data_IF_650584554789
#
_entry.id   IF_650584554789
#
_cell.length_a   1.000
_cell.length_b   1.000
_cell.length_c   1.000
_cell.angle_alpha   90.00
_cell.angle_beta   90.00
_cell.angle_gamma   90.00
#
_symmetry.space_group_name_H-M   'P 1'
#
loop_
_entity.id
_entity.type
_entity.pdbx_description
1 polymer ?
#
# COMPACT_ATOMS: atom_id res chain seq x y z
N UNK A 1 -15.85 -20.69 -9.64
CA UNK A 1 -16.02 -19.48 -9.41
C UNK A 1 -15.10 -18.92 -10.48
N UNK A 2 -15.06 -17.59 -10.98
CA UNK A 2 -14.24 -17.18 -11.57
C UNK A 2 -13.46 -15.73 -11.16
N UNK A 3 -12.62 -15.10 -12.00
CA UNK A 3 -12.06 -14.07 -11.22
C UNK A 3 -13.32 -12.86 -11.76
N UNK A 4 -13.94 -13.12 -12.76
CA UNK A 4 -15.03 -12.23 -12.80
C UNK A 4 -15.94 -11.58 -11.62
N UNK A 5 -16.50 -13.39 -11.34
CA UNK A 5 -17.56 -13.59 -10.52
C UNK A 5 -16.93 -12.18 -8.80
N UNK A 6 -15.85 -12.98 -8.40
CA UNK A 6 -15.32 -12.10 -7.47
C UNK A 6 -14.93 -11.10 -7.58
N UNK A 7 -14.26 -10.56 -8.56
CA UNK A 7 -14.06 -9.22 -8.92
C UNK A 7 -15.49 -8.27 -8.46
N UNK A 8 -16.70 -8.58 -9.21
CA UNK A 8 -17.89 -8.02 -9.03
C UNK A 8 -18.56 -7.94 -7.56
N UNK A 9 -18.35 -9.83 -6.53
CA UNK A 9 -18.81 -9.65 -5.61
C UNK A 9 -17.95 -8.51 -4.65
N UNK A 10 -16.77 -8.52 -4.56
CA UNK A 10 -15.94 -7.68 -3.79
C UNK A 10 -16.59 -6.22 -4.03
N UNK A 11 -16.48 -5.99 -5.38
CA UNK A 11 -16.75 -4.26 -5.69
C UNK A 11 -18.50 -3.99 -5.15
N UNK A 12 -19.07 -5.07 -4.74
CA UNK A 12 -20.47 -4.69 -4.41
C UNK A 12 -20.74 -5.01 -3.19
N UNK A 13 -19.34 -5.64 -2.44
CA UNK A 13 -19.12 -5.33 -0.78
C UNK A 13 -18.31 -4.19 -0.29
N UNK A 14 -18.15 -3.16 -1.17
CA UNK A 14 -17.43 -2.29 -1.47
C UNK A 14 -15.79 -1.78 -1.46
N UNK A 15 -15.21 -2.44 -2.30
CA UNK A 15 -13.72 -2.60 -2.91
C UNK A 15 -13.64 -1.51 -4.25
N UNK A 16 -12.53 -0.42 -3.86
CA UNK A 16 -12.77 -0.07 -4.82
C UNK A 16 -11.61 -0.35 -5.95
N UNK A 17 -10.70 -1.83 -5.50
CA UNK A 17 -9.53 -2.04 -6.29
C UNK A 17 -9.42 -3.72 -5.46
N UNK A 18 -9.21 -4.73 -6.77
CA UNK A 18 -9.52 -5.71 -6.84
C UNK A 18 -8.32 -6.60 -8.09
N UNK A 19 -7.50 -6.88 -7.17
CA UNK A 19 -6.24 -7.80 -8.06
C UNK A 19 -6.50 -9.33 -7.76
N UNK A 20 -6.18 -9.75 -8.70
CA UNK A 20 -5.98 -11.76 -8.15
C UNK A 20 -4.30 -12.00 -8.91
N UNK A 21 -3.41 -12.60 -7.79
CA UNK A 21 -2.20 -13.05 -8.29
C UNK A 21 -2.20 -14.87 -8.18
N UNK A 22 -1.30 -15.56 -8.71
CA UNK A 22 -1.48 -16.63 -8.85
C UNK A 22 0.03 -17.09 -7.53
N UNK A 23 -0.43 -17.62 -6.52
CA UNK A 23 0.67 -18.09 -5.87
C UNK A 23 2.10 -18.96 -6.50
N UNK A 24 1.63 -19.73 -7.37
CA UNK A 24 3.07 -20.44 -8.18
C UNK A 24 3.64 -18.91 -8.73
N UNK A 25 3.21 -17.73 -9.01
CA UNK A 25 4.38 -16.64 -9.64
C UNK A 25 4.82 -16.09 -8.22
N UNK A 26 4.85 -16.72 -7.12
CA UNK A 26 5.43 -15.85 -5.38
C UNK A 26 6.14 -16.95 -5.59
N UNK A 27 6.49 -18.31 -6.35
CA UNK A 27 7.17 -19.12 -5.24
C UNK A 27 8.78 -19.13 -5.04
N UNK A 28 9.12 -17.70 -5.79
CA UNK A 28 10.45 -17.41 -5.52
C UNK A 28 11.00 -16.46 -4.24
N UNK A 29 9.58 -16.02 -3.66
CA UNK A 29 10.06 -15.15 -1.98
C UNK A 29 10.59 -16.48 -1.49
N UNK A 30 11.33 -16.16 -0.53
CA UNK A 30 11.77 -16.94 0.70
C UNK A 30 10.64 -17.11 1.30
N UNK A 31 10.38 -18.05 2.60
CA UNK A 31 9.84 -18.44 2.91
C UNK A 31 9.22 -17.62 4.45
N UNK A 32 9.65 -17.03 4.96
CA UNK A 32 9.31 -15.45 5.76
C UNK A 32 7.74 -14.63 4.93
N UNK A 33 8.23 -14.23 3.47
CA UNK A 33 7.35 -13.70 2.91
C UNK A 33 6.48 -14.52 1.94
N UNK A 34 6.31 -15.88 2.05
CA UNK A 34 5.51 -16.63 0.87
C UNK A 34 4.37 -17.28 1.62
N UNK A 35 3.23 -16.70 0.99
CA UNK A 35 2.17 -16.71 0.97
C UNK A 35 1.61 -18.56 1.40
N UNK A 36 2.57 -19.28 0.86
CA UNK A 36 2.26 -20.72 0.89
C UNK A 36 2.63 -21.34 2.58
N UNK A 37 3.49 -20.48 3.13
CA UNK A 37 4.13 -20.71 4.35
C UNK A 37 2.75 -20.92 4.92
N UNK A 38 1.62 -20.05 4.90
CA UNK A 38 0.49 -19.95 5.53
C UNK A 38 -0.43 -20.44 5.78
N UNK A 39 -0.55 -20.85 3.83
CA UNK A 39 -1.87 -21.69 3.50
C UNK A 39 -1.67 -22.16 2.40
N UNK A 40 -0.68 -23.53 2.50
CA UNK A 40 -0.13 -24.40 1.62
C UNK A 40 -0.96 -25.04 0.45
N UNK A 41 -2.11 -24.89 0.59
CA UNK A 41 -2.83 -25.47 -0.54
C UNK A 41 -3.39 -23.92 -1.37
N UNK A 42 -3.12 -22.93 -0.78
CA UNK A 42 -3.77 -21.35 -1.80
C UNK A 42 -3.19 -21.26 -3.16
N UNK A 43 -4.15 -21.61 -3.97
CA UNK A 43 -3.72 -21.19 -5.59
C UNK A 43 -3.75 -19.62 -5.74
N UNK A 44 -4.60 -18.83 -4.99
CA UNK A 44 -4.37 -17.30 -5.60
C UNK A 44 -4.19 -16.45 -3.84
N UNK A 45 -3.52 -15.07 -4.38
CA UNK A 45 -3.49 -13.95 -3.38
C UNK A 45 -4.63 -12.87 -4.18
N UNK A 46 -5.43 -12.80 -3.00
CA UNK A 46 -6.83 -11.82 -3.21
C UNK A 46 -6.50 -10.36 -2.94
N UNK A 47 -6.23 -9.56 -3.84
CA UNK A 47 -6.00 -7.99 -3.10
C UNK A 47 -7.14 -7.08 -3.41
N UNK A 48 -7.54 -6.73 -1.94
CA UNK A 48 -8.80 -5.82 -2.23
C UNK A 48 -8.12 -4.60 -1.69
N UNK A 49 -8.51 -3.07 -1.82
CA UNK A 49 -8.50 -1.79 -2.01
C UNK A 49 -9.18 -0.88 -1.60
N UNK A 50 -9.12 -0.33 -0.59
CA UNK A 50 -9.99 0.71 -0.34
C UNK A 50 -9.06 2.34 -0.63
N UNK A 51 -10.28 3.09 -1.30
CA UNK A 51 -9.36 4.65 -1.46
C UNK A 51 -9.65 5.21 -0.34
N UNK A 52 -8.31 5.98 -0.16
CA UNK A 52 -8.15 7.12 0.78
C UNK A 52 -8.84 8.61 -0.06
N UNK A 53 -9.99 8.77 0.29
CA UNK A 53 -10.79 10.33 -0.25
C UNK A 53 -9.75 11.28 -0.43
N UNK A 54 -9.56 11.74 -1.66
CA UNK A 54 -8.78 13.11 -1.88
C UNK A 54 -8.74 13.91 -1.05
N UNK A 55 -10.35 14.38 -0.45
CA UNK A 55 -11.05 15.15 0.52
C UNK A 55 -10.05 15.42 2.10
N UNK A 56 -10.16 14.14 2.33
CA UNK A 56 -9.01 13.47 3.28
C UNK A 56 -8.01 14.31 3.49
N UNK A 57 -7.27 14.52 2.53
CA UNK A 57 -5.63 15.01 2.70
C UNK A 57 -5.55 16.53 2.53
N UNK A 58 -7.33 17.41 1.76
CA UNK A 58 -7.40 18.78 1.55
C UNK A 58 -6.53 19.57 3.01
N UNK A 59 -7.07 19.62 4.25
CA UNK A 59 -6.72 19.94 5.56
C UNK A 59 -5.11 20.18 5.76
N UNK A 60 -4.57 18.82 5.51
CA UNK A 60 -3.27 18.29 5.16
C UNK A 60 -2.38 19.50 4.37
N UNK A 61 -2.58 19.58 3.17
CA UNK A 61 -2.34 20.19 2.60
C UNK A 61 -2.45 21.68 2.21
N UNK A 62 -3.32 22.08 2.97
CA UNK A 62 -3.34 23.21 3.64
C UNK A 62 -2.49 23.94 4.91
N UNK A 63 -2.29 22.45 5.42
CA UNK A 63 -1.34 22.88 6.59
C UNK A 63 -2.29 23.12 7.99
N UNK A 64 -4.06 22.95 7.84
CA UNK A 64 -4.84 23.55 8.56
C UNK A 64 -5.30 22.60 9.49
N UNK A 65 -5.56 21.28 8.93
CA UNK A 65 -6.19 20.06 9.53
C UNK A 65 -5.39 19.06 8.95
N UNK A 66 -5.86 17.60 10.45
CA UNK A 66 -5.21 16.48 10.74
C UNK A 66 -6.22 15.36 11.03
N UNK A 67 -6.62 15.37 12.01
CA UNK A 67 -6.98 14.41 12.85
C UNK A 67 -8.45 14.16 12.81
N UNK A 68 -9.20 14.74 12.04
CA UNK A 68 -10.75 14.99 11.88
C UNK A 68 -10.75 13.99 10.65
N UNK A 69 -9.67 14.08 9.51
CA UNK A 69 -10.13 14.09 8.21
C UNK A 69 -9.19 12.81 8.03
N UNK A 70 -8.05 12.91 7.71
CA UNK A 70 -7.25 12.23 7.41
C UNK A 70 -6.62 10.80 8.15
N UNK A 71 -6.71 11.56 9.82
CA UNK A 71 -6.41 10.12 10.88
C UNK A 71 -7.53 9.39 10.65
N UNK A 72 -8.82 9.37 10.26
CA UNK A 72 -10.10 8.90 10.87
C UNK A 72 -10.21 7.94 9.38
N UNK A 73 -10.34 9.25 8.24
CA UNK A 73 -11.35 8.34 6.90
C UNK A 73 -9.51 8.28 5.71
N UNK A 74 -8.59 8.48 6.05
CA UNK A 74 -7.43 8.03 5.18
C UNK A 74 -6.79 6.77 5.75
N UNK A 75 -6.80 6.87 7.39
CA UNK A 75 -5.96 5.56 8.02
C UNK A 75 -7.07 4.66 9.14
N UNK A 76 -7.73 5.17 10.19
CA UNK A 76 -8.08 4.44 11.47
C UNK A 76 -9.35 3.48 10.66
N UNK A 77 -10.53 4.59 10.71
CA UNK A 77 -11.70 3.94 10.28
C UNK A 77 -11.83 3.60 8.87
N UNK A 78 -10.70 4.21 8.10
CA UNK A 78 -10.60 3.37 6.57
C UNK A 78 -10.26 1.75 6.98
N UNK A 79 -9.04 1.47 7.45
CA UNK A 79 -8.80 -0.03 7.54
C UNK A 79 -9.68 -0.97 8.54
N UNK A 80 -9.55 -0.14 9.80
CA UNK A 80 -10.21 -0.89 10.82
C UNK A 80 -12.08 -1.54 10.65
N UNK A 81 -12.36 -1.07 9.95
CA UNK A 81 -14.08 -0.75 9.55
C UNK A 81 -14.61 -0.91 8.29
N UNK A 82 -13.71 -0.18 7.19
CA UNK A 82 -14.64 -0.07 6.00
C UNK A 82 -13.83 -1.21 5.03
N UNK A 83 -11.95 -0.60 4.95
CA UNK A 83 -11.04 -2.49 4.42
C UNK A 83 -11.67 -3.62 5.28
N UNK A 84 -11.62 -3.41 6.42
CA UNK A 84 -11.87 -4.62 6.97
C UNK A 84 -13.24 -5.70 7.10
N UNK A 85 -14.37 -4.51 7.05
CA UNK A 85 -15.69 -5.13 6.38
C UNK A 85 -15.84 -5.59 5.30
N UNK A 86 -15.09 -5.13 4.21
CA UNK A 86 -15.26 -5.56 3.20
C UNK A 86 -14.52 -6.81 2.47
N UNK A 87 -13.33 -6.64 3.35
CA UNK A 87 -12.33 -8.33 3.20
C UNK A 87 -13.26 -8.89 4.21
N UNK A 88 -13.55 -8.87 5.43
CA UNK A 88 -14.82 -10.53 5.72
C UNK A 88 -15.67 -10.74 4.95
N UNK A 89 -16.58 -9.53 4.43
CA UNK A 89 -17.94 -9.76 3.31
C UNK A 89 -17.60 -11.05 2.03
N UNK A 90 -16.16 -10.52 1.56
CA UNK A 90 -15.96 -11.45 0.80
C UNK A 90 -15.16 -12.65 1.17
N UNK A 91 -14.86 -12.74 2.46
CA UNK A 91 -13.99 -14.12 3.00
C UNK A 91 -15.15 -15.07 2.95
N UNK A 92 -16.83 -14.50 3.78
CA UNK A 92 -18.05 -15.24 3.95
C UNK A 92 -18.52 -15.79 2.87
N UNK A 93 -18.68 -14.59 2.05
CA UNK A 93 -18.87 -14.93 0.11
C UNK A 93 -18.13 -16.17 0.05
N UNK A 94 -16.86 -16.20 0.08
CA UNK A 94 -15.70 -17.31 -0.89
C UNK A 94 -16.34 -18.72 -0.07
N UNK A 95 -16.47 -18.58 1.33
CA UNK A 95 -16.77 -19.42 2.03
C UNK A 95 -18.04 -20.79 2.43
N UNK A 96 -18.84 -19.65 1.71
CA UNK A 96 -20.38 -19.89 1.21
C UNK A 96 -20.24 -20.55 -0.41
N UNK A 97 -19.44 -20.58 -0.48
CA UNK A 97 -19.17 -21.47 -2.05
C UNK A 97 -18.11 -22.31 -1.97
N UNK A 98 -18.09 -22.90 -0.55
CA UNK A 98 -16.73 -24.27 0.19
C UNK A 98 -15.40 -24.08 -0.77
N UNK A 99 -14.81 -22.61 -0.52
CA UNK A 99 -13.29 -22.50 -0.48
C UNK A 99 -12.86 -21.45 0.57
N UNK A 100 -11.85 -22.11 1.12
CA UNK A 100 -10.80 -21.58 2.20
C UNK A 100 -10.52 -20.28 1.82
N UNK A 101 -10.47 -19.25 2.47
CA UNK A 101 -10.04 -17.77 2.05
C UNK A 101 -9.38 -17.43 3.82
N UNK A 102 -8.21 -17.13 3.99
CA UNK A 102 -7.59 -16.98 4.68
C UNK A 102 -6.94 -15.13 4.62
N UNK A 103 -8.17 -14.50 5.61
CA UNK A 103 -8.10 -12.73 5.70
C UNK A 103 -6.65 -12.22 6.31
N UNK A 104 -6.11 -11.43 5.95
CA UNK A 104 -4.59 -10.89 5.70
C UNK A 104 -4.92 -9.33 5.67
N UNK A 105 -4.73 -8.11 7.35
CA UNK A 105 -4.23 -7.33 6.46
C UNK A 105 -2.56 -6.76 5.96
N UNK A 106 -2.88 -5.69 5.11
CA UNK A 106 -1.24 -5.71 4.42
C UNK A 106 -1.02 -4.90 5.30
N UNK A 107 -0.11 -5.34 6.50
CA UNK A 107 1.12 -4.01 7.21
C UNK A 107 1.76 -3.92 6.48
N UNK A 108 2.46 -2.55 6.89
CA UNK A 108 3.86 -1.77 5.99
C UNK A 108 5.48 -2.92 7.59
N UNK A 109 5.63 -4.07 7.10
CA UNK A 109 6.45 -4.21 8.38
C UNK A 109 7.95 -4.61 7.75
N UNK A 110 8.76 -4.11 8.39
CA UNK A 110 9.98 -4.43 8.32
C UNK A 110 10.69 -6.02 8.56
N UNK A 111 9.85 -6.90 8.69
CA UNK A 111 10.31 -8.44 8.33
C UNK A 111 10.98 -8.58 9.39
N UNK A 112 10.94 -8.30 10.85
CA UNK A 112 11.84 -8.98 12.13
C UNK A 112 10.39 -10.30 12.41
N UNK A 113 10.65 -12.05 12.11
CA UNK A 113 10.33 -12.46 12.57
C UNK A 113 9.91 -12.44 14.16
N UNK A 114 8.63 -12.65 14.47
CA UNK A 114 8.17 -12.77 15.59
C UNK A 114 7.73 -14.27 16.30
N UNK A 115 8.55 -14.56 17.45
CA UNK A 115 8.56 -15.95 17.57
C UNK A 115 9.43 -16.94 17.38
N UNK A 116 9.39 -18.28 17.59
CA UNK A 116 10.35 -19.47 17.10
C UNK A 116 9.50 -20.32 16.32
N UNK A 117 10.14 -20.86 14.98
CA UNK A 117 10.16 -21.96 14.25
C UNK A 117 9.42 -23.25 15.37
N UNK A 118 8.01 -23.54 14.54
CA UNK A 118 7.20 -24.63 15.57
C UNK A 118 8.10 -25.58 15.42
N UNK A 119 8.54 -26.29 13.87
CA UNK A 119 9.19 -27.61 13.73
C UNK A 119 10.36 -26.93 13.04
N UNK A 120 11.34 -28.10 12.75
CA UNK A 120 12.79 -27.33 11.93
C UNK A 120 12.16 -27.07 10.75
N UNK A 121 12.76 -26.44 9.83
CA UNK A 121 12.26 -25.97 8.49
C UNK A 121 11.06 -25.01 8.22
N UNK A 122 10.52 -24.56 8.94
CA UNK A 122 9.03 -23.64 8.78
C UNK A 122 10.01 -22.49 9.28
N UNK A 123 9.12 -21.28 8.96
CA UNK A 123 9.93 -19.78 9.35
C UNK A 123 8.60 -19.54 10.69
N UNK A 124 9.71 -18.47 11.53
CA UNK A 124 8.71 -18.08 12.84
C UNK A 124 6.94 -17.95 12.74
N UNK A 125 6.37 -17.79 13.46
CA UNK A 125 5.30 -17.58 13.49
C UNK A 125 5.54 -15.62 13.25
N UNK A 126 4.27 -15.55 12.30
CA UNK A 126 4.18 -14.60 11.57
C UNK A 126 4.86 -13.69 10.29
N UNK A 127 4.46 -14.86 9.33
CA UNK A 127 5.21 -14.71 8.10
C UNK A 127 4.12 -13.81 7.77
N UNK A 128 4.84 -12.47 7.36
CA UNK A 128 4.32 -11.02 6.88
C UNK A 128 4.53 -11.34 5.51
N UNK A 129 3.41 -11.16 4.59
CA UNK A 129 3.26 -10.74 3.34
C UNK A 129 3.81 -9.69 3.12
N UNK A 130 4.90 -9.09 1.93
CA UNK A 130 4.87 -7.79 1.22
C UNK A 130 4.28 -7.15 0.24
N UNK A 131 2.68 -6.61 0.79
CA UNK A 131 1.41 -6.59 0.13
C UNK A 131 2.11 -5.74 -1.44
N UNK A 132 3.33 -4.81 -1.51
CA UNK A 132 3.40 -4.15 -2.40
C UNK A 132 3.32 -5.22 -3.72
N UNK A 133 4.87 -6.29 -3.27
CA UNK A 133 4.92 -7.41 -3.78
C UNK A 133 3.76 -8.15 -4.83
N UNK A 134 2.48 -8.46 -3.66
CA UNK A 134 1.62 -9.48 -3.71
C UNK A 134 0.73 -8.14 -4.83
N UNK A 135 0.37 -7.25 -5.00
CA UNK A 135 -0.51 -6.26 -5.33
C UNK A 135 0.18 -5.63 -6.80
N UNK A 136 1.39 -5.93 -6.97
CA UNK A 136 2.04 -5.48 -8.23
C UNK A 136 1.78 -7.12 -9.01
N UNK A 137 2.14 -8.20 -8.45
CA UNK A 137 1.63 -9.00 -8.91
C UNK A 137 -0.21 -9.27 -9.63
N UNK A 138 -0.35 -8.72 -8.58
CA UNK A 138 -2.48 -8.92 -9.09
C UNK A 138 -2.63 -7.83 -9.88
N UNK A 139 -1.50 -7.47 -10.73
CA UNK A 139 -1.71 -5.98 -11.73
C UNK A 139 -2.33 -4.44 -11.12
N UNK A 140 -2.15 -4.16 -9.67
CA UNK A 140 -2.64 -3.12 -9.80
C UNK A 140 -1.97 -2.11 -9.17
N UNK A 141 -0.64 -1.92 -9.13
CA UNK A 141 0.51 -0.86 -9.43
C UNK A 141 2.03 -1.07 -9.36
N UNK A 142 2.47 -0.11 -8.58
CA UNK A 142 3.64 -0.38 -8.58
C UNK A 142 4.38 0.28 -7.07
N UNK A 143 5.22 0.07 -6.82
CA UNK A 143 6.00 1.15 -5.64
C UNK A 143 6.69 2.19 -6.43
N UNK A 144 6.78 3.55 -5.75
CA UNK A 144 7.26 4.25 -6.19
C UNK A 144 8.66 4.95 -5.30
N UNK A 145 9.07 5.39 -6.02
CA UNK A 145 10.68 6.35 -5.52
C UNK A 145 10.92 6.42 -4.18
N UNK A 146 9.68 7.02 -3.68
CA UNK A 146 9.48 7.14 -2.51
C UNK A 146 8.96 5.77 -1.44
N UNK A 147 8.97 5.01 -1.64
CA UNK A 147 8.46 3.80 -1.49
C UNK A 147 6.84 3.26 -1.02
N UNK A 148 5.53 4.53 -1.51
CA UNK A 148 4.17 4.07 -1.47
C UNK A 148 3.86 3.56 -2.55
N UNK A 149 2.88 2.54 -2.57
CA UNK A 149 2.09 1.90 -3.24
C UNK A 149 1.69 2.82 -4.54
N UNK A 150 1.95 2.71 -5.83
CA UNK A 150 1.10 3.61 -7.08
C UNK A 150 0.03 3.04 -7.45
N UNK A 151 -1.45 3.51 -7.78
CA UNK A 151 -1.98 2.52 -8.60
C UNK A 151 -2.62 3.82 -9.37
N UNK A 152 -3.06 3.67 -11.15
CA UNK A 152 -3.07 4.11 -11.97
C UNK A 152 -4.70 4.90 -11.52
N UNK A 153 -5.67 4.39 -10.30
CA UNK A 153 -6.62 5.01 -10.33
C UNK A 153 -6.49 5.80 -9.40
N UNK A 154 -5.58 5.71 -8.68
CA UNK A 154 -6.06 6.34 -7.02
C UNK A 154 -4.42 7.26 -6.91
N UNK A 155 -3.21 7.20 -7.70
CA UNK A 155 -1.98 7.26 -6.94
C UNK A 155 -1.07 6.43 -5.80
N UNK A 156 -0.57 7.56 -4.75
CA UNK A 156 -0.99 6.56 -3.33
C UNK A 156 -2.10 6.43 -2.41
N UNK A 157 -3.42 7.13 -3.14
CA UNK A 157 -4.09 7.27 -2.18
C UNK A 157 -5.47 5.93 -1.97
N UNK A 158 -4.73 4.75 -1.46
CA UNK A 158 -5.21 3.49 -1.28
C UNK A 158 -5.01 2.57 0.19
N UNK A 159 -5.83 2.28 0.70
CA UNK A 159 -5.09 0.86 1.34
C UNK A 159 -5.85 -0.74 1.00
N UNK A 160 -4.79 -1.64 1.61
CA UNK A 160 -5.19 -2.89 0.87
C UNK A 160 -5.18 -4.03 2.00
N UNK A 161 -5.88 -4.73 1.65
CA UNK A 161 -6.29 -6.17 2.63
C UNK A 161 -5.81 -7.28 1.84
N UNK A 162 -5.96 -8.52 2.14
CA UNK A 162 -5.21 -9.82 1.39
C UNK A 162 -6.09 -10.72 1.76
N UNK A 163 -6.67 -11.68 0.77
CA UNK A 163 -6.97 -12.89 1.26
C UNK A 163 -6.12 -14.28 -0.21
N UNK A 164 -6.01 -14.82 1.06
CA UNK A 164 -5.21 -16.12 0.18
C UNK A 164 -6.18 -17.34 0.23
N UNK A 165 -6.06 -18.25 -1.11
CA UNK A 165 -7.45 -18.91 -1.16
C UNK A 165 -6.91 -19.99 -1.85
N UNK A 166 -7.66 -21.30 -1.80
CA UNK A 166 -7.76 -22.61 -2.71
C UNK A 166 -8.47 -22.43 -3.70
N UNK A 167 -9.23 -21.70 -3.86
CA UNK A 167 -9.80 -20.99 -5.31
C UNK A 167 -9.32 -20.61 -6.34
N UNK A 168 -9.06 -21.85 -7.13
CA UNK A 168 -8.33 -21.43 -8.80
C UNK A 168 -9.09 -20.75 -9.61
N UNK A 169 -8.63 -19.37 -9.49
CA UNK A 169 -8.93 -18.69 -10.62
C UNK A 169 -7.74 -18.11 -11.61
N UNK A 170 -8.27 -17.46 -12.66
CA UNK A 170 -7.18 -16.89 -13.80
C UNK A 170 -6.85 -15.46 -12.87
N UNK A 171 -5.30 -15.57 -13.23
CA UNK A 171 -4.63 -14.17 -12.26
C UNK A 171 -4.72 -13.03 -13.19
N UNK A 172 -4.19 -11.97 -12.85
CA UNK A 172 -4.48 -10.92 -13.45
C UNK A 172 -2.77 -10.94 -13.76
N UNK A 173 -2.42 -9.88 -15.24
CA UNK A 173 -1.11 -9.68 -15.24
C UNK A 173 -0.35 -8.85 -14.01
N UNK A 174 0.76 -9.37 -13.84
CA UNK A 174 1.57 -8.24 -13.42
C UNK A 174 1.67 -6.54 -13.59
N UNK A 175 1.53 -5.87 -13.08
CA UNK A 175 1.87 -4.60 -13.65
C UNK A 175 3.48 -4.02 -14.16
N UNK A 176 3.04 -3.31 -15.32
CA UNK A 176 4.32 -2.93 -15.58
C UNK A 176 4.57 -1.62 -15.11
N UNK A 177 5.83 -1.33 -14.81
CA UNK A 177 6.10 0.53 -14.13
C UNK A 177 5.76 1.53 -14.91
N UNK A 178 5.19 2.45 -14.72
CA UNK A 178 5.32 3.81 -15.63
C UNK A 178 4.73 4.83 -15.03
N UNK A 179 4.35 4.89 -13.75
CA UNK A 179 3.26 6.15 -13.00
C UNK A 179 4.91 6.70 -12.28
N UNK A 180 5.70 5.68 -11.84
CA UNK A 180 6.60 7.17 -10.99
C UNK A 180 8.25 7.31 -11.70
N UNK A 181 8.00 6.82 -13.14
CA UNK A 181 9.16 6.90 -14.48
C UNK A 181 9.86 8.60 -14.64
N UNK A 182 10.69 8.71 -14.46
CA UNK A 182 11.34 10.16 -14.12
C UNK A 182 10.99 10.95 -13.94
N UNK A 183 9.96 10.82 -12.67
CA UNK A 183 9.37 11.72 -12.21
C UNK A 183 9.89 12.64 -10.78
N UNK A 184 10.47 11.69 -9.95
CA UNK A 184 11.44 12.55 -8.96
C UNK A 184 10.78 13.53 -7.69
N UNK A 185 9.80 13.95 -7.96
CA UNK A 185 9.62 15.21 -7.34
C UNK A 185 9.20 14.82 -5.74
N UNK A 186 8.56 13.59 -5.10
CA UNK A 186 8.87 13.13 -3.74
C UNK A 186 10.54 13.53 -3.22
N UNK A 187 11.35 13.78 -3.81
CA UNK A 187 12.38 13.77 -2.84
C UNK A 187 12.63 15.35 -2.34
N UNK A 188 12.83 16.20 -3.62
CA UNK A 188 12.90 17.69 -2.94
C UNK A 188 11.85 18.12 -1.99
N UNK A 189 11.03 17.20 -1.91
CA UNK A 189 9.53 17.74 -1.43
C UNK A 189 10.15 17.08 -0.06
N UNK A 190 10.73 16.47 0.24
CA UNK A 190 11.55 16.24 1.29
C UNK A 190 11.86 17.39 2.56
N UNK A 191 11.24 17.88 3.61
CA UNK A 191 11.51 18.72 4.34
C UNK A 191 13.00 18.21 4.80
N UNK A 192 12.79 17.25 5.34
CA UNK A 192 14.49 16.33 6.11
C UNK A 192 15.56 15.83 5.39
N UNK A 193 14.56 15.69 3.19
CA UNK A 193 15.94 15.14 3.28
C UNK A 193 16.14 13.72 3.19
N UNK A 194 14.92 12.88 3.58
CA UNK A 194 14.87 11.40 4.46
C UNK A 194 15.19 10.99 3.22
N UNK A 195 15.28 11.31 1.94
CA UNK A 195 15.20 10.15 0.75
C UNK A 195 16.67 10.31 0.03
N UNK A 196 17.15 9.05 -0.53
CA UNK A 196 18.86 9.01 -1.17
C UNK A 196 18.75 7.93 -1.95
N UNK A 197 17.83 8.41 -3.68
CA UNK A 197 17.42 8.23 -4.46
C UNK A 197 19.28 6.93 -5.02
N UNK A 198 19.97 7.85 -4.74
CA UNK A 198 21.43 7.05 -5.03
C UNK A 198 21.84 6.02 -4.01
N UNK A 199 21.32 5.85 -3.36
CA UNK A 199 21.16 4.68 -2.26
C UNK A 199 19.99 3.66 -2.61
N UNK A 200 19.32 3.92 -3.44
CA UNK A 200 18.07 2.93 -3.54
C UNK A 200 18.45 1.74 -3.78
N UNK A 201 17.53 1.05 -3.86
CA UNK A 201 17.56 -0.31 -4.21
C UNK A 201 15.87 -0.63 -5.13
N UNK A 202 16.34 -1.41 -5.92
CA UNK A 202 15.16 -2.36 -6.65
C UNK A 202 14.05 -2.87 -6.31
N UNK A 203 12.56 -2.67 -5.64
CA UNK A 203 11.80 -3.29 -5.22
C UNK A 203 10.28 -3.40 -5.87
N UNK A 204 9.83 -4.84 -5.80
CA UNK A 204 8.79 -4.95 -6.31
C UNK A 204 8.32 -6.26 -6.80
N UNK A 205 7.80 -6.61 -7.82
CA UNK A 205 7.75 -7.67 -8.46
C UNK A 205 8.68 -8.83 -9.20
N UNK A 206 9.25 -9.67 -9.11
CA UNK A 206 10.47 -10.04 -10.06
C UNK A 206 9.89 -9.83 -11.48
N UNK A 207 10.79 -9.11 -12.55
CA UNK A 207 10.68 -8.32 -13.53
C UNK A 207 9.89 -7.73 -13.26
N UNK A 208 9.70 -6.61 -12.67
CA UNK A 208 8.52 -5.67 -12.88
C UNK A 208 9.00 -4.76 -11.10
N UNK A 209 10.47 -4.57 -11.47
CA UNK A 209 10.74 -3.89 -10.04
C UNK A 209 11.06 -2.29 -10.75
N UNK A 210 11.03 -1.62 -10.00
CA UNK A 210 11.35 -0.15 -10.04
C UNK A 210 12.71 -0.08 -8.64
N UNK A 211 12.79 1.28 -9.12
CA UNK A 211 13.75 2.30 -8.05
C UNK A 211 13.40 2.72 -6.85
N UNK A 212 13.15 2.07 -5.63
CA UNK A 212 12.90 3.02 -4.52
C UNK A 212 14.26 3.45 -3.74
N UNK A 213 13.81 4.57 -3.73
CA UNK A 213 14.70 5.49 -2.86
C UNK A 213 15.30 4.82 -0.80
N UNK A 214 16.60 4.50 -0.63
CA UNK A 214 17.01 4.69 0.88
C UNK A 214 16.60 5.65 1.33
N UNK A 215 15.67 5.06 2.67
CA UNK A 215 14.94 6.05 3.54
C UNK A 215 15.45 5.78 4.88
N UNK A 216 16.08 7.29 5.63
CA UNK A 216 16.18 7.62 6.73
C UNK A 216 14.74 7.13 7.24
N UNK A 217 14.70 6.40 8.40
CA UNK A 217 13.50 6.05 9.07
C UNK A 217 13.30 6.83 10.37
N UNK A 218 14.67 7.69 11.13
CA UNK A 218 14.57 7.99 12.24
C UNK A 218 14.15 9.08 12.08
N UNK A 219 14.79 10.27 10.54
CA UNK A 219 14.39 11.10 10.34
C UNK A 219 12.83 11.21 9.50
N UNK A 220 12.36 10.11 9.10
CA UNK A 220 10.65 9.79 9.21
C UNK A 220 9.95 10.17 10.33
N UNK A 221 10.29 9.52 11.23
CA UNK A 221 9.66 9.30 12.75
C UNK A 221 9.77 10.55 13.29
N UNK A 222 10.16 11.62 12.95
CA UNK A 222 10.19 13.13 13.17
C UNK A 222 10.00 13.97 12.38
N UNK A 223 9.48 13.80 11.52
CA UNK A 223 8.80 14.65 9.89
C UNK A 223 6.90 14.84 10.76
N UNK A 224 7.27 16.29 10.41
CA UNK A 224 5.90 16.85 11.05
C UNK A 224 5.02 17.56 9.91
N UNK A 225 5.56 16.34 9.11
CA UNK A 225 4.62 17.30 7.48
C UNK A 225 3.67 16.56 6.65
N UNK A 226 2.94 16.02 8.20
CA UNK A 226 1.90 14.50 7.72
C UNK A 226 2.42 13.67 7.40
N UNK A 227 3.06 13.08 8.40
CA UNK A 227 3.53 11.77 8.81
C UNK A 227 3.72 11.60 9.94
N UNK A 228 3.11 11.05 10.43
CA UNK A 228 2.96 10.07 12.18
C UNK A 228 3.35 8.76 12.51
N UNK A 229 3.98 8.92 13.60
CA UNK A 229 4.27 7.13 13.97
C UNK A 229 2.96 6.38 14.50
N UNK A 230 2.37 4.97 13.89
CA UNK A 230 1.59 4.27 14.16
C UNK A 230 1.45 3.70 15.30
N UNK A 231 0.58 3.40 16.65
CA UNK A 231 0.87 3.02 17.23
C UNK A 231 0.27 1.49 17.46
N UNK A 232 0.51 0.61 16.32
CA UNK A 232 -0.10 -0.52 16.19
C UNK A 232 1.07 -1.44 16.94
N UNK A 233 1.05 -1.86 17.46
CA UNK A 233 1.76 -2.87 18.18
C UNK A 233 3.40 -3.23 18.05
N UNK A 234 3.41 -4.28 17.65
CA UNK A 234 4.80 -4.66 17.28
C UNK A 234 5.11 -3.83 16.05
N UNK A 235 4.60 -3.38 15.02
CA UNK A 235 4.23 -3.45 13.66
C UNK A 235 4.53 -1.54 13.43
N UNK A 236 4.73 -0.78 14.53
CA UNK A 236 4.64 0.29 14.57
C UNK A 236 5.72 1.06 13.50
N UNK A 237 5.17 1.63 12.55
CA UNK A 237 5.86 2.11 10.84
C UNK A 237 5.71 3.99 11.18
N UNK A 238 5.88 4.25 10.14
CA UNK A 238 5.56 5.77 9.89
C UNK A 238 4.45 6.09 9.02
N UNK A 239 3.31 6.33 9.12
CA UNK A 239 2.52 6.22 7.89
C UNK A 239 2.93 7.63 7.33
N UNK A 240 2.80 7.49 6.03
CA UNK A 240 3.15 8.88 5.37
C UNK A 240 2.63 8.77 4.13
N UNK A 241 1.29 8.72 4.26
CA UNK A 241 0.51 8.47 2.93
C UNK A 241 0.20 10.28 2.98
N UNK A 242 0.06 10.91 4.10
CA UNK A 242 -0.39 12.51 4.24
C UNK A 242 1.36 13.11 4.41
N UNK A 243 1.93 12.61 4.17
CA UNK A 243 3.57 13.39 4.02
C UNK A 243 4.00 14.31 3.25
N UNK A 244 4.53 15.47 3.91
CA UNK A 244 5.17 16.01 2.20
C UNK A 244 5.24 15.62 0.58
N UNK A 245 5.98 14.67 1.04
CA UNK A 245 6.81 13.57 -0.31
C UNK A 245 5.52 13.27 -0.90
N UNK A 246 4.54 12.37 -0.21
CA UNK A 246 3.57 11.84 -0.61
C UNK A 246 2.68 13.28 -1.44
N UNK A 247 2.05 14.01 -0.85
CA UNK A 247 1.41 15.01 -1.53
C UNK A 247 1.69 15.68 -2.62
N UNK A 248 3.59 15.51 -2.90
CA UNK A 248 3.88 16.17 -3.84
C UNK A 248 3.82 14.78 -5.41
N UNK A 249 3.98 13.94 -4.40
CA UNK A 249 3.57 12.06 -5.86
C UNK A 249 2.25 12.70 -6.27
N UNK A 250 1.47 12.79 -5.12
CA UNK A 250 -0.45 13.19 -5.53
C UNK A 250 -0.39 13.69 -6.63
N UNK A 251 0.33 15.51 -6.54
CA UNK A 251 0.08 16.65 -7.36
C UNK A 251 1.05 16.81 -8.44
N UNK A 252 2.02 15.51 -8.54
CA UNK A 252 2.65 15.64 -9.63
C UNK A 252 1.97 14.47 -10.57
N UNK A 253 1.50 13.24 -10.01
CA UNK A 253 0.13 12.62 -10.86
C UNK A 253 -0.77 13.08 -11.49
N UNK A 254 -1.44 13.70 -10.52
CA UNK A 254 -2.61 14.64 -11.12
C UNK A 254 -2.28 15.72 -12.52
N UNK A 255 -1.05 16.44 -12.13
CA UNK A 255 -0.58 17.67 -13.47
C UNK A 255 -0.22 16.38 -14.45
N UNK A 256 0.13 15.59 -14.50
CA UNK A 256 0.14 14.46 -15.36
C UNK A 256 -0.58 13.86 -16.10
N UNK A 257 -1.45 14.05 -15.52
CA UNK A 257 -2.77 13.18 -15.65
C UNK A 257 -2.89 11.36 -15.92
N UNK A 258 -2.01 11.41 -14.78
CA UNK A 258 -1.40 10.02 -14.66
C UNK A 258 -2.44 8.89 -14.15
N UNK A 259 -3.36 9.83 -13.42
CA UNK A 259 -4.50 8.90 -12.36
C UNK A 259 -5.82 9.00 -13.35
N UNK A 260 -6.56 8.30 -13.04
CA UNK A 260 -7.64 7.85 -13.73
C UNK A 260 -9.22 8.41 -13.57
N UNK A 261 -8.99 9.18 -12.09
CA UNK A 261 -9.89 9.88 -11.39
C UNK A 261 -10.18 11.49 -11.92
N UNK A 262 -10.91 11.81 -12.28
CA UNK A 262 -11.36 13.09 -12.89
C UNK A 262 -12.05 14.07 -11.30
N UNK A 263 -10.74 14.80 -11.81
CA UNK A 263 -11.32 16.26 -10.07
C UNK A 263 -10.96 17.26 -11.04
N UNK A 264 -11.98 18.48 -10.83
CA UNK A 264 -12.07 19.35 -11.02
C UNK A 264 -10.85 20.54 -11.16
N UNK A 265 -10.55 20.31 -9.79
CA UNK A 265 -9.61 21.60 -9.22
C UNK A 265 -8.36 20.95 -9.04
N UNK A 266 -6.90 20.89 -9.23
CA UNK A 266 -5.76 20.29 -9.01
C UNK A 266 -5.36 20.51 -7.42
N UNK A 267 -5.02 19.33 -6.88
CA UNK A 267 -4.48 19.04 -5.72
C UNK A 267 -3.98 19.83 -5.13
N UNK A 268 -2.89 20.33 -5.78
CA UNK A 268 -2.10 21.77 -5.01
C UNK A 268 -2.62 22.97 -5.47
N UNK A 269 -3.22 23.57 -4.23
CA UNK A 269 -3.79 24.81 -4.65
C UNK A 269 -2.94 26.40 -4.39
N UNK A 270 -2.16 25.66 -3.31
CA UNK A 270 -1.01 27.07 -3.20
C UNK A 270 0.45 26.56 -3.03
N UNK A 271 1.56 27.53 -3.01
CA UNK A 271 2.63 27.01 -2.64
C UNK A 271 3.24 25.59 -1.68
N UNK A 272 3.91 25.07 -2.12
CA UNK A 272 4.47 23.92 -1.07
C UNK A 272 4.76 24.14 0.39
N UNK A 273 3.91 23.69 1.19
CA UNK A 273 4.42 24.32 2.32
C UNK A 273 5.67 22.55 2.86
N UNK A 274 6.19 22.94 4.47
CA UNK A 274 7.24 22.27 5.07
C UNK A 274 8.00 22.52 5.88
N UNK A 275 8.24 21.76 7.07
CA UNK A 275 8.86 22.23 7.87
C UNK A 275 9.75 21.41 8.60
N UNK A 276 11.34 21.46 9.25
CA UNK A 276 12.23 20.41 9.58
C UNK A 276 11.77 19.99 10.98
N UNK A 277 12.78 19.46 11.75
CA UNK A 277 12.07 18.58 12.99
C UNK A 277 12.25 19.93 14.21
N UNK A 278 12.74 20.86 13.84
CA UNK A 278 12.34 22.31 15.34
C UNK A 278 11.23 22.76 14.79
N UNK A 279 10.71 22.73 13.81
CA UNK A 279 9.42 23.31 13.09
C UNK A 279 9.69 24.67 12.18
N UNK A 280 10.85 24.56 12.03
CA UNK A 280 11.11 26.05 10.93
C UNK A 280 11.00 25.88 9.67
N UNK A 281 10.58 26.80 9.13
CA UNK A 281 9.81 26.67 7.58
C UNK A 281 11.54 26.38 6.57
N UNK A 282 10.80 24.76 5.72
CA UNK A 282 12.05 24.93 4.56
C UNK A 282 11.17 24.82 3.36
N UNK A 283 11.91 25.27 2.06
CA UNK A 283 11.25 24.64 1.05
C UNK A 283 11.49 23.54 0.38
#
# INVERSE_FOLDING_TARGET
>A
MTSQELKAAAKSFGADLVGIASTASLAYLPKEDNPLSIFPQAKNVIIIGRKIPRGALRGIEQGTEMDNSFAQFGFIDLEDNFLAKTTYDVNIWMEARGFEAVPLFAYDCTGQPVGVPVEPGKPAPNVILQYRIMAQAAGLGETGLNGLFLTPEFGPRQRFAMLLTDAEMKADKPFQPYLCKDCGKCVPACPLQALSPENGTKAGFAGCESLVAARDNDLCRRCRNGAFVTNEGRFSTVERVAAACSRACIAALEERGATQEKITHPFRQSAPWGRDIVGDKVQ
#
